data_IF_615260763720
#
_entry.id   IF_615260763720
#
_cell.length_a   1.000
_cell.length_b   1.000
_cell.length_c   1.000
_cell.angle_alpha   90.00
_cell.angle_beta   90.00
_cell.angle_gamma   90.00
#
_symmetry.space_group_name_H-M   'P 1'
#
loop_
_entity.id
_entity.type
_entity.pdbx_description
1 polymer ?
#
# COMPACT_ATOMS: atom_id res chain seq x y z
N UNK A 1 -21.26 7.81 2.05
CA UNK A 1 -20.41 7.07 3.20
C UNK A 1 -18.63 8.36 3.35
N UNK A 2 -18.92 9.24 4.32
CA UNK A 2 -17.62 9.61 4.34
C UNK A 2 -16.41 9.32 5.17
N UNK A 3 -15.86 9.54 4.19
CA UNK A 3 -14.32 8.81 4.58
C UNK A 3 -13.62 9.35 5.00
N UNK A 4 -13.66 9.68 6.37
CA UNK A 4 -12.74 10.45 6.97
C UNK A 4 -11.88 10.10 6.86
N UNK A 5 -10.85 10.57 5.84
CA UNK A 5 -9.09 10.86 6.06
C UNK A 5 -8.80 11.67 7.17
N UNK A 6 -8.58 11.06 7.92
CA UNK A 6 -7.64 11.58 9.48
C UNK A 6 -6.29 12.02 8.70
N UNK A 7 -6.08 13.28 9.14
CA UNK A 7 -5.00 14.32 8.82
C UNK A 7 -4.22 13.54 10.22
N UNK A 8 -3.46 12.76 9.99
CA UNK A 8 -2.81 11.64 11.15
C UNK A 8 -1.84 12.77 11.72
N UNK A 9 -1.47 12.61 12.80
CA UNK A 9 -0.22 13.06 13.17
C UNK A 9 1.04 12.63 12.96
N UNK A 10 1.65 12.82 12.12
CA UNK A 10 2.87 11.50 11.29
C UNK A 10 4.00 12.17 12.49
N UNK A 11 3.83 11.59 13.84
CA UNK A 11 5.31 11.72 14.32
C UNK A 11 6.19 10.16 14.56
N UNK A 12 6.90 9.93 13.88
CA UNK A 12 7.71 8.77 14.68
C UNK A 12 8.33 8.69 15.43
N UNK A 13 7.98 7.89 16.53
CA UNK A 13 8.03 7.37 17.71
C UNK A 13 8.66 8.27 19.33
N UNK A 14 7.85 9.12 18.94
CA UNK A 14 8.11 10.02 20.08
C UNK A 14 8.16 11.74 20.09
N UNK A 15 7.35 12.62 20.24
CA UNK A 15 7.31 14.32 20.19
C UNK A 15 7.33 14.52 19.03
N UNK A 16 6.11 15.53 19.22
CA UNK A 16 5.61 16.45 17.88
C UNK A 16 4.87 16.39 16.85
N UNK A 17 4.08 16.77 16.65
CA UNK A 17 3.48 16.50 14.90
C UNK A 17 4.37 17.38 14.12
N UNK A 18 4.60 16.26 13.31
CA UNK A 18 4.74 17.06 11.50
C UNK A 18 4.02 18.21 11.29
N UNK A 19 4.65 19.79 11.81
CA UNK A 19 4.29 20.67 11.17
C UNK A 19 4.61 21.61 10.10
N UNK A 20 5.18 20.67 9.15
CA UNK A 20 5.77 21.55 7.87
C UNK A 20 4.73 21.62 7.11
N UNK A 21 3.33 20.50 7.15
CA UNK A 21 2.12 20.66 5.82
C UNK A 21 1.69 21.86 6.10
N UNK A 22 1.10 21.97 7.71
CA UNK A 22 0.52 23.49 8.38
C UNK A 22 0.95 24.97 7.64
N UNK A 23 2.87 24.56 8.56
CA UNK A 23 3.58 25.75 8.10
C UNK A 23 3.79 26.12 6.07
N UNK A 24 3.93 25.06 6.01
CA UNK A 24 4.03 25.96 3.93
C UNK A 24 3.14 25.18 3.34
N UNK A 25 2.64 24.22 3.03
CA UNK A 25 1.64 24.40 2.21
C UNK A 25 0.69 24.57 2.63
N UNK A 26 0.11 24.82 3.78
CA UNK A 26 -1.33 25.63 4.05
C UNK A 26 -0.78 27.22 4.62
N UNK A 27 -0.11 27.43 4.23
CA UNK A 27 0.53 28.90 4.75
C UNK A 27 0.02 29.36 6.06
N UNK A 28 0.02 28.49 7.05
CA UNK A 28 -0.46 29.31 8.60
C UNK A 28 0.96 29.31 8.97
N UNK A 29 2.41 29.21 8.78
CA UNK A 29 3.76 29.90 8.75
C UNK A 29 4.25 29.51 10.03
N UNK A 30 5.51 29.19 10.67
CA UNK A 30 6.06 29.10 12.02
C UNK A 30 5.68 29.50 12.86
N UNK A 31 4.59 30.07 13.20
CA UNK A 31 3.88 30.40 14.57
C UNK A 31 2.85 29.39 14.78
N UNK A 32 2.66 28.61 14.13
CA UNK A 32 1.52 27.92 14.14
C UNK A 32 2.41 26.42 15.03
N UNK A 33 1.83 26.18 15.90
CA UNK A 33 2.27 25.13 16.85
C UNK A 33 1.61 23.89 17.38
N UNK A 34 1.55 22.80 18.19
CA UNK A 34 1.24 21.37 18.16
C UNK A 34 -0.31 21.94 18.62
N UNK A 35 -0.24 22.91 19.65
CA UNK A 35 -1.70 23.44 20.45
C UNK A 35 -2.82 24.45 19.68
N UNK A 36 -2.34 24.50 18.82
CA UNK A 36 -3.29 25.08 17.24
C UNK A 36 -3.95 24.14 16.37
N UNK A 37 -3.53 22.89 16.73
CA UNK A 37 -4.32 21.60 15.74
C UNK A 37 -5.40 21.60 16.36
N UNK A 38 -6.17 21.69 14.99
CA UNK A 38 -7.79 21.70 15.14
C UNK A 38 -7.91 20.60 13.47
N UNK A 39 -8.66 19.20 13.94
CA UNK A 39 -8.12 18.81 12.65
C UNK A 39 -9.44 18.68 11.56
N UNK A 40 -10.61 19.46 12.52
CA UNK A 40 -12.35 19.93 11.40
C UNK A 40 -11.61 21.13 10.49
N UNK A 41 -10.57 22.28 11.29
CA UNK A 41 -10.46 22.84 10.25
C UNK A 41 -9.14 22.84 9.31
N UNK A 42 -7.89 22.22 9.64
CA UNK A 42 -7.45 22.35 8.82
C UNK A 42 -7.36 20.74 7.82
N UNK A 43 -8.17 19.98 8.08
CA UNK A 43 -8.79 19.04 7.07
C UNK A 43 -9.35 20.24 5.78
N UNK A 44 -10.47 20.75 6.45
CA UNK A 44 -10.83 21.74 5.45
C UNK A 44 -10.11 22.52 4.84
N UNK A 45 -9.22 23.10 5.52
CA UNK A 45 -8.49 24.59 4.82
C UNK A 45 -7.70 23.56 4.16
N UNK A 46 -7.10 21.90 3.94
CA UNK A 46 -6.36 21.33 3.03
C UNK A 46 -6.81 20.98 1.55
N UNK A 47 -8.37 20.70 2.25
CA UNK A 47 -9.19 20.17 0.95
C UNK A 47 -9.52 21.45 -0.25
N UNK A 48 -9.84 22.75 0.28
CA UNK A 48 -10.02 23.86 -0.08
C UNK A 48 -9.30 24.86 -1.16
N UNK A 49 -7.46 24.49 -0.32
CA UNK A 49 -6.40 24.71 -0.94
C UNK A 49 -5.79 23.90 -2.04
N UNK A 50 -5.94 22.41 -1.71
CA UNK A 50 -5.69 21.36 -2.19
C UNK A 50 -4.13 21.49 -3.07
N UNK A 51 -3.21 21.78 -2.87
CA UNK A 51 -2.16 22.70 -2.83
C UNK A 51 -1.15 21.44 -3.86
N UNK A 52 -1.31 21.64 -5.20
CA UNK A 52 -0.31 21.29 -6.11
C UNK A 52 -1.65 19.96 -6.79
N UNK A 53 -2.78 19.84 -6.27
CA UNK A 53 -3.66 18.72 -6.71
C UNK A 53 -3.30 17.51 -5.98
N UNK A 54 -3.01 17.64 -4.46
CA UNK A 54 -2.44 16.58 -4.02
C UNK A 54 -3.06 15.22 -3.32
N UNK A 55 -4.76 15.95 -3.42
CA UNK A 55 -5.85 14.72 -2.61
C UNK A 55 -5.43 13.17 -3.02
N UNK A 56 -5.25 13.69 -4.86
CA UNK A 56 -5.14 12.62 -5.45
C UNK A 56 -6.76 11.40 -5.30
N UNK A 57 -7.59 12.37 -5.61
CA UNK A 57 -8.94 11.51 -5.43
C UNK A 57 -9.45 11.64 -6.74
N UNK A 58 -8.79 11.70 -8.01
CA UNK A 58 -8.91 12.03 -9.42
C UNK A 58 -9.33 10.18 -9.83
N UNK A 59 -10.66 9.43 -9.74
CA UNK A 59 -10.68 7.94 -9.89
C UNK A 59 -11.23 7.69 -11.49
N UNK A 60 -11.20 8.89 -12.28
CA UNK A 60 -11.36 8.36 -13.75
C UNK A 60 -9.59 8.47 -14.44
N UNK A 61 -9.62 6.96 -14.39
CA UNK A 61 -8.08 6.32 -14.93
C UNK A 61 -8.42 6.42 -16.54
N UNK A 62 -9.71 6.28 -16.40
CA UNK A 62 -9.68 6.56 -18.23
C UNK A 62 -8.70 6.65 -19.43
N UNK A 63 -8.24 8.31 -19.31
CA UNK A 63 -7.11 8.32 -20.09
C UNK A 63 -5.91 7.76 -20.00
N UNK A 64 -5.46 7.30 -18.44
CA UNK A 64 -4.31 6.16 -17.97
C UNK A 64 -5.08 4.82 -19.21
N UNK A 65 -5.72 4.65 -18.92
CA UNK A 65 -5.91 2.80 -19.44
C UNK A 65 -6.07 3.26 -21.12
N UNK A 66 -6.89 3.78 -21.34
CA UNK A 66 -6.66 4.58 -23.10
C UNK A 66 -5.20 4.75 -23.39
N UNK A 67 -4.47 5.10 -23.17
CA UNK A 67 -2.60 4.48 -23.46
C UNK A 67 -2.28 3.12 -23.54
N UNK A 68 -3.05 2.14 -23.17
CA UNK A 68 -2.24 0.85 -22.43
C UNK A 68 -1.66 0.85 -21.31
N UNK A 69 -1.33 1.71 -20.51
CA UNK A 69 -1.17 2.14 -19.12
C UNK A 69 -1.48 0.95 -18.40
N UNK A 70 -0.63 0.25 -17.48
CA UNK A 70 -1.48 -1.19 -16.29
C UNK A 70 -0.70 -0.36 -15.06
N UNK A 71 -1.38 -0.67 -14.16
CA UNK A 71 -0.62 -0.27 -12.72
C UNK A 71 -1.62 -1.67 -11.69
N UNK A 72 -0.41 -1.48 -10.90
CA UNK A 72 -0.16 -2.78 -9.69
C UNK A 72 -0.23 -1.71 -8.31
N UNK A 73 -1.72 -1.79 -7.68
CA UNK A 73 -1.77 -1.13 -6.25
C UNK A 73 -2.21 -2.42 -5.14
N UNK A 74 -1.12 -2.19 -4.06
CA UNK A 74 -1.42 -2.83 -3.32
C UNK A 74 -1.45 -1.90 -1.51
N UNK A 75 -1.94 -2.47 -0.67
CA UNK A 75 -1.51 -2.01 0.58
C UNK A 75 -1.74 -3.00 1.64
N UNK A 76 -1.20 -2.66 2.76
CA UNK A 76 -1.11 -3.61 3.92
C UNK A 76 -2.03 -3.39 4.94
N UNK A 77 -2.96 -4.69 5.47
CA UNK A 77 -3.88 -4.67 6.47
C UNK A 77 -2.91 -4.50 7.66
N UNK A 78 -1.88 -4.71 8.11
CA UNK A 78 -0.84 -4.25 9.46
C UNK A 78 -0.23 -3.26 9.35
N UNK A 79 -0.92 -1.98 8.60
CA UNK A 79 0.45 -0.99 8.28
C UNK A 79 0.10 0.09 9.49
N UNK A 80 1.21 0.17 10.38
CA UNK A 80 0.33 1.47 11.50
C UNK A 80 0.27 3.20 11.01
N UNK A 81 0.51 3.49 10.06
CA UNK A 81 0.15 4.63 9.75
C UNK A 81 -0.72 4.90 8.49
N UNK A 82 -0.88 4.88 7.16
CA UNK A 82 -1.94 4.54 6.54
C UNK A 82 -2.96 3.27 6.40
N UNK A 83 -4.32 3.71 6.59
CA UNK A 83 -4.94 3.03 7.27
C UNK A 83 -5.73 2.56 5.80
N UNK A 84 -5.39 0.72 5.71
CA UNK A 84 -5.58 0.34 4.58
C UNK A 84 -7.12 0.43 4.25
N UNK A 85 -8.30 0.89 4.65
CA UNK A 85 -9.44 1.58 4.48
C UNK A 85 -9.03 2.59 3.49
N UNK A 86 -8.32 3.49 3.29
CA UNK A 86 -7.91 4.59 2.43
C UNK A 86 -7.58 3.93 0.98
N UNK A 87 -6.91 2.96 1.15
CA UNK A 87 -7.08 2.34 -0.39
C UNK A 87 -8.39 2.23 -0.98
N UNK A 88 -9.21 2.78 -1.66
CA UNK A 88 -10.18 2.47 -2.70
C UNK A 88 -9.57 1.09 -3.17
N UNK A 89 -8.97 0.37 -3.43
CA UNK A 89 -8.35 -1.06 -3.68
C UNK A 89 -7.77 -1.74 -2.94
N UNK A 90 -8.25 -2.54 -1.88
CA UNK A 90 -7.66 -3.13 -1.08
C UNK A 90 -6.29 -3.98 -1.26
N UNK A 91 -5.31 -4.27 -0.62
CA UNK A 91 -4.37 -5.22 -0.64
C UNK A 91 -4.11 -6.13 1.02
N UNK A 92 -3.19 -6.95 0.29
CA UNK A 92 -3.00 -7.75 1.79
C UNK A 92 -1.13 -8.29 2.01
N UNK A 93 -0.35 -7.19 2.38
CA UNK A 93 0.53 -7.55 2.78
C UNK A 93 1.24 -5.88 3.29
N UNK A 94 2.03 -6.31 4.80
CA UNK A 94 2.89 -5.41 5.48
C UNK A 94 3.55 -4.69 4.34
N UNK A 95 3.59 -3.50 3.97
CA UNK A 95 4.62 -2.87 3.49
C UNK A 95 5.14 -1.75 4.53
N UNK A 96 6.26 -2.46 4.13
CA UNK A 96 7.77 -2.18 4.95
C UNK A 96 8.53 -1.10 3.55
N UNK A 97 8.63 -0.01 3.01
CA UNK A 97 9.22 0.52 2.21
C UNK A 97 9.51 -0.28 1.01
N UNK A 98 8.68 0.32 -0.36
CA UNK A 98 9.30 0.13 -1.84
C UNK A 98 10.09 1.69 -1.76
N UNK A 99 11.63 1.14 -1.80
CA UNK A 99 12.57 2.21 -1.46
C UNK A 99 13.77 1.92 -0.45
N UNK A 100 14.25 0.27 -0.32
CA UNK A 100 15.32 -0.13 0.57
C UNK A 100 16.29 -0.45 -1.11
N UNK A 101 17.46 -0.40 -0.40
CA UNK A 101 18.34 -1.18 -1.34
C UNK A 101 18.44 -2.53 -2.02
N UNK A 102 17.83 -2.95 -1.79
CA UNK A 102 17.64 -4.62 -1.77
C UNK A 102 15.88 -4.54 -2.69
N UNK A 103 15.61 -3.79 -4.42
CA UNK A 103 14.73 -3.83 -5.36
C UNK A 103 14.82 -5.16 -6.04
N UNK A 104 15.74 -5.86 -5.75
CA UNK A 104 16.17 -7.37 -6.43
C UNK A 104 15.87 -8.58 -5.87
N UNK A 105 14.84 -9.23 -7.04
CA UNK A 105 14.13 -10.29 -6.26
C UNK A 105 15.07 -11.42 -5.85
N UNK A 106 15.53 -11.97 -5.16
CA UNK A 106 15.65 -13.44 -4.30
C UNK A 106 16.21 -14.47 -5.52
N UNK A 107 17.27 -14.37 -5.63
CA UNK A 107 17.33 -16.11 -6.87
C UNK A 107 16.64 -17.40 -6.28
N UNK A 108 15.96 -17.72 -6.49
CA UNK A 108 14.84 -18.70 -6.95
C UNK A 108 13.67 -18.18 -6.66
N UNK A 109 13.35 -16.75 -6.55
CA UNK A 109 11.95 -16.43 -6.66
C UNK A 109 11.95 -15.09 -7.25
N UNK A 110 13.10 -15.16 -8.45
CA UNK A 110 13.14 -13.93 -9.06
C UNK A 110 12.41 -14.00 -10.56
N UNK A 111 10.62 -14.11 -10.21
CA UNK A 111 9.85 -14.46 -11.17
C UNK A 111 8.33 -13.76 -11.03
N UNK A 112 7.28 -13.57 -12.15
CA UNK A 112 6.72 -12.67 -11.32
C UNK A 112 5.28 -12.95 -10.72
N UNK A 113 5.47 -14.42 -10.06
CA UNK A 113 4.44 -14.89 -9.07
C UNK A 113 4.68 -14.12 -7.56
N UNK A 114 6.26 -13.82 -7.81
CA UNK A 114 6.64 -13.46 -6.35
C UNK A 114 7.05 -11.70 -6.51
N UNK A 115 7.50 -11.26 -7.58
CA UNK A 115 8.41 -9.64 -7.52
C UNK A 115 7.24 -9.30 -8.30
N UNK A 116 6.62 -8.13 -7.78
CA UNK A 116 5.32 -7.10 -7.82
C UNK A 116 5.83 -6.16 -9.65
N UNK A 117 7.49 -6.15 -9.51
CA UNK A 117 8.19 -5.46 -11.01
C UNK A 117 7.84 -6.23 -11.65
N UNK A 118 8.60 -7.12 -11.47
CA UNK A 118 8.54 -8.77 -12.96
C UNK A 118 7.48 -8.49 -13.49
N UNK A 119 5.85 -8.83 -12.58
CA UNK A 119 4.51 -9.18 -12.50
C UNK A 119 4.09 -7.66 -13.69
N UNK A 120 4.39 -6.63 -13.13
CA UNK A 120 4.62 -5.20 -13.98
C UNK A 120 4.80 -5.67 -15.14
N UNK A 121 6.21 -6.00 -15.36
CA UNK A 121 6.56 -6.08 -16.70
C UNK A 121 5.92 -7.09 -17.73
N UNK A 122 5.85 -7.67 -16.67
CA UNK A 122 4.76 -9.32 -17.72
C UNK A 122 3.61 -9.34 -18.52
N UNK A 123 3.00 -8.11 -17.10
CA UNK A 123 1.65 -7.28 -17.84
C UNK A 123 1.94 -6.54 -18.52
N UNK A 124 2.80 -5.36 -18.43
CA UNK A 124 3.11 -4.45 -20.00
C UNK A 124 3.54 -5.07 -21.40
N UNK A 125 4.53 -6.00 -21.23
CA UNK A 125 5.37 -6.24 -22.33
C UNK A 125 4.79 -7.72 -22.88
N UNK A 126 4.06 -8.85 -21.87
CA UNK A 126 3.30 -9.87 -22.91
C UNK A 126 1.98 -9.70 -22.28
N UNK A 127 0.68 -9.13 -21.69
CA UNK A 127 0.07 -8.50 -21.61
C UNK A 127 -0.81 -9.77 -21.15
N UNK A 128 0.42 -10.16 -20.21
CA UNK A 128 -0.20 -11.32 -18.78
C UNK A 128 -0.43 -10.70 -17.39
N UNK A 129 -1.40 -10.04 -17.35
CA UNK A 129 -1.86 -9.52 -15.84
C UNK A 129 -1.50 -10.22 -14.64
N UNK A 130 -1.41 -10.16 -13.66
CA UNK A 130 -1.06 -11.32 -12.37
C UNK A 130 -2.61 -11.46 -12.06
N UNK A 131 -2.73 -12.79 -12.11
CA UNK A 131 -3.75 -13.36 -10.94
C UNK A 131 -3.79 -13.06 -9.27
N UNK A 132 -2.38 -13.52 -9.14
CA UNK A 132 -2.01 -13.44 -7.31
C UNK A 132 -0.04 -13.36 -7.65
N UNK A 133 -0.32 -12.17 -6.29
CA UNK A 133 1.21 -12.32 -5.99
C UNK A 133 1.71 -12.92 -4.69
N UNK A 134 2.87 -13.96 -4.77
CA UNK A 134 3.15 -14.40 -3.12
C UNK A 134 3.56 -13.76 -2.58
N UNK A 135 3.39 -13.16 -1.32
CA UNK A 135 3.83 -12.69 -0.37
C UNK A 135 4.81 -13.80 0.49
N UNK A 136 5.87 -13.41 0.41
CA UNK A 136 7.20 -14.41 1.44
C UNK A 136 7.49 -13.80 2.59
N UNK A 137 7.54 -14.14 3.86
CA UNK A 137 7.99 -14.38 4.94
C UNK A 137 9.31 -15.28 5.26
N UNK A 138 9.93 -14.75 5.40
CA UNK A 138 11.20 -14.89 5.85
C UNK A 138 11.72 -15.02 7.70
N UNK A 139 12.73 -15.93 7.76
CA UNK A 139 13.11 -16.36 9.21
C UNK A 139 13.44 -14.96 9.27
N UNK A 140 14.62 -14.60 8.52
CA UNK A 140 15.44 -13.10 9.02
C UNK A 140 15.50 -12.51 7.82
N UNK A 141 14.64 -11.34 7.98
CA UNK A 141 14.18 -10.58 6.95
C UNK A 141 15.68 -9.31 6.53
N UNK A 142 16.79 -9.64 7.17
CA UNK A 142 18.23 -8.77 6.54
C UNK A 142 18.62 -9.75 5.78
N UNK A 143 18.73 -10.93 6.35
CA UNK A 143 19.70 -11.71 5.25
C UNK A 143 18.69 -12.67 4.42
N UNK A 144 17.18 -12.81 4.12
CA UNK A 144 16.84 -13.36 3.28
C UNK A 144 16.63 -15.02 3.50
N UNK A 145 17.07 -15.91 4.45
CA UNK A 145 17.88 -16.88 4.39
C UNK A 145 17.14 -18.02 4.02
N UNK A 146 15.86 -18.35 4.72
CA UNK A 146 15.45 -19.30 4.06
C UNK A 146 13.95 -19.19 4.94
N UNK A 147 12.49 -19.66 4.21
CA UNK A 147 10.95 -18.88 4.32
C UNK A 147 10.76 -20.08 4.97
N UNK A 148 9.63 -19.18 5.66
CA UNK A 148 9.41 -19.94 7.21
C UNK A 148 7.66 -19.52 6.86
N UNK A 149 6.95 -19.01 5.41
CA UNK A 149 5.53 -18.86 5.28
C UNK A 149 5.47 -17.98 3.77
N UNK A 150 4.84 -18.83 3.27
CA UNK A 150 4.15 -18.02 2.22
C UNK A 150 2.28 -17.53 1.88
N UNK A 151 2.08 -16.57 1.15
CA UNK A 151 0.88 -16.90 0.91
C UNK A 151 0.11 -16.18 -0.32
N UNK A 152 -0.80 -16.63 -1.05
CA UNK A 152 -0.99 -15.41 -2.33
C UNK A 152 -2.12 -14.43 -1.28
N UNK A 153 -1.21 -13.37 -2.23
CA UNK A 153 -2.14 -11.80 -2.26
C UNK A 153 -3.55 -11.93 -2.87
N UNK A 154 -4.60 -11.84 -2.76
CA UNK A 154 -5.58 -11.86 -3.27
C UNK A 154 -5.84 -10.61 -4.11
N UNK A 155 -6.60 -10.60 -5.20
CA UNK A 155 -7.08 -9.48 -5.46
C UNK A 155 -8.08 -9.19 -4.99
N UNK A 156 -8.42 -7.82 -4.63
CA UNK A 156 -9.83 -6.89 -3.72
C UNK A 156 -10.81 -7.42 -4.81
N UNK A 157 -12.00 -8.10 -4.26
CA UNK A 157 -12.62 -7.78 -2.92
C UNK A 157 -12.03 -9.72 -2.22
N UNK A 158 -11.85 -10.33 -3.17
CA UNK A 158 -11.05 -11.75 -2.46
C UNK A 158 -10.25 -11.75 -1.47
N UNK A 159 -10.13 -12.86 -0.61
CA UNK A 159 -9.49 -12.72 0.28
C UNK A 159 -8.73 -14.47 0.31
N UNK A 160 -7.59 -14.65 1.11
CA UNK A 160 -6.45 -15.85 0.70
C UNK A 160 -7.47 -16.74 2.00
N UNK A 161 -8.08 -17.84 1.99
CA UNK A 161 -8.89 -18.51 2.79
C UNK A 161 -7.52 -20.06 2.80
N UNK A 162 -7.26 -20.55 3.50
CA UNK A 162 -6.90 -21.84 4.24
C UNK A 162 -7.85 -22.87 3.64
N UNK A 163 -7.41 -23.77 2.62
CA UNK A 163 -8.49 -24.97 2.06
C UNK A 163 -8.87 -25.87 3.11
N UNK A 164 -8.17 -26.01 4.26
CA UNK A 164 -8.32 -26.85 5.63
C UNK A 164 -7.53 -27.68 5.82
N UNK A 165 -6.67 -28.38 4.89
CA UNK A 165 -5.45 -29.43 4.56
C UNK A 165 -4.16 -28.90 4.13
N UNK A 166 -2.81 -29.49 4.64
CA UNK A 166 -1.61 -29.07 4.39
C UNK A 166 -1.34 -28.65 5.07
N UNK A 167 0.21 -27.74 4.69
CA UNK A 167 0.74 -27.26 5.65
C UNK A 167 0.54 -25.19 5.29
N UNK A 168 0.14 -25.06 6.69
CA UNK A 168 -0.83 -22.92 6.49
C UNK A 168 0.85 -22.28 6.05
N UNK A 169 1.79 -22.83 5.72
CA UNK A 169 3.09 -21.95 5.69
C UNK A 169 3.04 -22.21 3.92
N UNK A 170 2.52 -22.70 3.12
CA UNK A 170 3.07 -23.31 1.83
C UNK A 170 1.26 -22.19 0.97
N UNK A 171 1.73 -21.33 0.15
CA UNK A 171 0.96 -20.80 -0.62
C UNK A 171 -0.03 -21.72 -1.29
N UNK A 172 0.24 -22.75 -1.85
CA UNK A 172 -0.25 -23.70 -2.95
C UNK A 172 -1.36 -23.99 -1.89
N UNK A 173 -1.87 -24.13 -0.25
CA UNK A 173 -2.22 -24.69 0.41
C UNK A 173 -3.46 -23.45 0.94
N UNK A 174 -3.63 -22.40 0.10
CA UNK A 174 -4.67 -21.09 0.01
C UNK A 174 -5.54 -20.64 -0.64
N UNK A 175 -6.63 -20.31 -0.50
CA UNK A 175 -7.62 -20.31 -1.92
C UNK A 175 -8.10 -19.24 -1.81
N UNK A 176 -8.70 -18.47 -3.01
CA UNK A 176 -9.23 -17.03 -2.96
C UNK A 176 -11.02 -17.12 -3.03
N UNK A 177 -11.36 -16.71 -1.89
CA UNK A 177 -12.73 -16.90 -1.47
C UNK A 177 -13.47 -15.38 -1.38
N UNK A 178 -14.31 -15.16 -2.33
CA UNK A 178 -15.25 -13.93 -2.24
C UNK A 178 -15.44 -13.75 -0.75
N UNK A 179 -15.53 -11.90 -0.66
CA UNK A 179 -16.18 -11.54 1.19
C UNK A 179 -17.47 -11.46 1.27
N UNK A 180 -17.80 -11.80 -0.74
CA UNK A 180 -19.68 -11.46 -0.41
C UNK A 180 -20.13 -12.32 -1.51
#
# INVERSE_FOLDING_TARGET
>A
MNGDISEGLWGGGGSSPDLDYPHYFLGLGTNFTADDWNPEYLVALSEALDSGNATADYFDLSPFYKKGSMIIHYHGMAGNFIATASSYIGGTTRSSVIGGCWIHSKPGLDNAQHDVLLALIDWVENDTAPTRVIATKWNDEATLDYVTNQRPNCMYPQQAKYVGTGNTSVAANWEFQSLY
#
